data_IF_449084899222
#
_entry.id   IF_449084899222
#
_cell.length_a   1.000
_cell.length_b   1.000
_cell.length_c   1.000
_cell.angle_alpha   90.00
_cell.angle_beta   90.00
_cell.angle_gamma   90.00
#
_symmetry.space_group_name_H-M   'P 1'
#
loop_
_entity.id
_entity.type
_entity.pdbx_description
1 polymer ?
#
# COMPACT_ATOMS: atom_id res chain seq x y z
N UNK A 1 -53.80 18.57 27.26
CA UNK A 1 -55.05 17.68 27.08
C UNK A 1 -55.31 16.43 26.65
N UNK A 2 -55.59 15.68 27.38
CA UNK A 2 -56.04 14.66 27.00
C UNK A 2 -55.51 13.45 26.24
N UNK A 3 -55.68 12.53 27.59
CA UNK A 3 -55.38 11.14 27.25
C UNK A 3 -56.31 10.17 26.46
N UNK A 4 -56.01 8.89 26.31
CA UNK A 4 -56.71 7.93 26.17
C UNK A 4 -55.76 6.78 26.01
N UNK A 5 -56.39 5.81 26.84
CA UNK A 5 -55.41 4.63 27.12
C UNK A 5 -56.87 3.49 26.57
N UNK A 6 -56.89 2.52 26.06
CA UNK A 6 -57.43 1.40 26.33
C UNK A 6 -56.56 0.15 26.29
N UNK A 7 -56.78 -0.63 27.72
CA UNK A 7 -56.48 -2.02 27.85
C UNK A 7 -57.92 -2.81 27.03
N UNK A 8 -57.00 -4.27 26.83
CA UNK A 8 -58.18 -5.58 26.62
C UNK A 8 -56.90 -6.30 26.54
N UNK A 9 -57.20 -7.64 27.04
CA UNK A 9 -57.60 -8.44 27.52
C UNK A 9 -57.14 -10.05 27.11
N UNK A 10 -56.58 -10.45 28.52
CA UNK A 10 -56.05 -11.90 28.60
C UNK A 10 -57.16 -12.88 28.13
N UNK A 11 -57.00 -13.86 26.97
CA UNK A 11 -57.93 -15.40 27.23
C UNK A 11 -57.00 -16.56 26.92
N UNK A 12 -56.56 -17.02 28.03
CA UNK A 12 -56.10 -18.58 28.13
C UNK A 12 -56.92 -19.46 28.02
N UNK A 13 -56.43 -20.81 27.05
CA UNK A 13 -56.92 -21.69 26.79
C UNK A 13 -56.31 -22.75 26.89
N UNK A 14 -56.33 -23.89 27.89
CA UNK A 14 -55.60 -25.02 27.75
C UNK A 14 -56.02 -26.25 27.23
N UNK A 15 -55.03 -27.18 26.79
CA UNK A 15 -55.67 -28.46 26.67
C UNK A 15 -54.42 -29.00 25.71
N UNK A 16 -54.28 -30.01 25.45
CA UNK A 16 -54.35 -31.47 26.16
C UNK A 16 -52.76 -32.17 26.13
N UNK A 17 -52.45 -33.40 26.66
CA UNK A 17 -51.20 -34.10 26.53
C UNK A 17 -51.77 -35.15 25.20
N UNK A 18 -50.60 -35.36 24.44
CA UNK A 18 -50.26 -36.21 23.85
C UNK A 18 -48.88 -36.91 24.24
N UNK A 19 -48.57 -37.55 24.22
CA UNK A 19 -47.01 -38.53 24.38
C UNK A 19 -47.08 -39.57 23.33
N UNK A 20 -46.59 -38.54 22.53
CA UNK A 20 -45.51 -39.29 21.25
C UNK A 20 -44.06 -39.63 21.45
N UNK A 21 -44.14 -40.50 21.42
CA UNK A 21 -42.51 -41.52 21.51
C UNK A 21 -41.84 -41.45 20.54
N UNK A 22 -41.14 -40.18 20.11
CA UNK A 22 -40.55 -40.58 18.83
C UNK A 22 -39.00 -41.02 18.90
N UNK A 23 -38.71 -42.16 18.42
CA UNK A 23 -37.44 -42.84 18.67
C UNK A 23 -36.46 -42.10 17.34
N UNK A 24 -35.92 -40.80 17.98
CA UNK A 24 -35.00 -40.66 17.14
C UNK A 24 -33.54 -41.52 16.96
N UNK A 25 -33.31 -41.72 16.00
CA UNK A 25 -32.36 -42.51 15.55
C UNK A 25 -31.12 -41.44 15.07
N UNK A 26 -30.14 -41.74 16.04
CA UNK A 26 -28.61 -40.57 15.69
C UNK A 26 -28.74 -40.75 14.05
N UNK A 27 -28.59 -39.58 13.55
CA UNK A 27 -27.40 -39.76 12.16
C UNK A 27 -25.98 -39.63 12.90
N UNK A 28 -25.33 -40.20 12.47
CA UNK A 28 -24.32 -40.04 12.25
C UNK A 28 -23.42 -38.63 12.13
N UNK A 29 -22.76 -37.68 13.21
CA UNK A 29 -21.86 -36.45 12.61
C UNK A 29 -21.37 -36.34 10.90
N UNK A 30 -21.51 -36.01 10.18
CA UNK A 30 -20.69 -36.51 8.75
C UNK A 30 -19.34 -35.48 9.58
N UNK A 31 -17.91 -35.92 9.36
CA UNK A 31 -16.79 -35.70 9.96
C UNK A 31 -16.69 -34.40 9.10
N UNK A 32 -15.78 -33.05 9.63
CA UNK A 32 -16.19 -32.09 8.81
C UNK A 32 -15.03 -32.35 7.87
N UNK A 33 -15.71 -31.49 6.71
CA UNK A 33 -14.79 -31.51 5.59
C UNK A 33 -13.49 -30.62 5.77
N UNK A 34 -12.65 -31.60 5.03
CA UNK A 34 -10.97 -31.50 4.99
C UNK A 34 -11.42 -29.40 4.74
N UNK A 35 -10.88 -28.87 5.80
CA UNK A 35 -10.20 -27.42 5.46
C UNK A 35 -8.95 -27.97 4.70
N UNK A 36 -9.21 -27.39 3.20
CA UNK A 36 -8.04 -27.43 2.29
C UNK A 36 -7.30 -26.47 2.11
N UNK A 37 -5.91 -26.68 2.66
CA UNK A 37 -4.60 -26.09 2.72
C UNK A 37 -5.52 -25.10 2.09
N UNK A 38 -5.55 -23.86 2.22
CA UNK A 38 -5.87 -22.41 1.58
C UNK A 38 -4.10 -22.34 1.55
N UNK A 39 -4.02 -22.82 -0.20
CA UNK A 39 -2.74 -22.26 -0.26
C UNK A 39 -2.54 -21.04 0.53
N UNK A 40 -0.98 -20.65 1.12
CA UNK A 40 -0.74 -19.38 1.57
C UNK A 40 -0.45 -18.59 0.14
N UNK A 41 -0.73 -17.32 0.43
CA UNK A 41 -0.34 -16.27 -1.12
C UNK A 41 1.16 -16.63 -1.35
N UNK A 42 1.42 -16.07 -2.54
CA UNK A 42 2.90 -16.81 -2.57
C UNK A 42 3.39 -15.07 -1.70
N UNK A 43 4.77 -15.44 -0.93
CA UNK A 43 5.56 -14.48 -0.35
C UNK A 43 6.08 -13.80 -1.31
N UNK A 44 6.10 -12.09 -1.41
CA UNK A 44 6.99 -11.50 -1.92
C UNK A 44 8.34 -11.80 -1.94
N UNK A 45 8.87 -12.17 -3.16
CA UNK A 45 10.77 -12.17 -3.46
C UNK A 45 11.04 -11.45 -1.87
N UNK A 46 12.24 -11.78 -1.70
CA UNK A 46 13.23 -10.99 -1.01
C UNK A 46 14.63 -11.11 -1.71
N UNK A 47 14.94 -9.82 -2.01
CA UNK A 47 15.97 -10.00 -2.84
C UNK A 47 17.34 -9.78 -1.80
N UNK A 48 18.79 -10.43 -1.81
CA UNK A 48 20.11 -9.93 -0.81
C UNK A 48 20.38 -8.56 -1.09
N UNK A 49 20.37 -8.06 -2.46
CA UNK A 49 20.82 -6.71 -2.88
C UNK A 49 19.92 -5.70 -2.72
N UNK A 50 19.70 -5.00 -1.60
CA UNK A 50 18.91 -4.15 -1.09
C UNK A 50 18.51 -2.93 -2.14
N UNK A 51 19.61 -2.74 -2.98
CA UNK A 51 19.24 -1.57 -4.22
C UNK A 51 19.36 -2.33 -5.11
N UNK A 52 18.08 -3.38 -5.52
CA UNK A 52 18.22 -4.21 -6.47
C UNK A 52 17.39 -3.25 -7.89
N UNK A 53 16.80 -2.41 -6.76
CA UNK A 53 15.89 -1.61 -8.15
C UNK A 53 16.28 -0.08 -8.53
N UNK A 54 17.62 -0.12 -8.15
CA UNK A 54 18.49 1.32 -7.96
C UNK A 54 18.45 1.98 -9.15
N UNK A 55 18.05 3.16 -9.84
CA UNK A 55 18.57 3.81 -10.91
C UNK A 55 20.02 4.37 -10.86
N UNK A 56 20.66 4.36 -9.82
CA UNK A 56 21.97 4.74 -9.14
C UNK A 56 22.67 3.95 -8.02
N UNK A 57 23.84 3.00 -8.45
CA UNK A 57 24.16 2.25 -7.74
C UNK A 57 24.90 2.42 -7.29
N UNK A 58 25.38 4.18 -7.29
CA UNK A 58 26.62 4.54 -6.36
C UNK A 58 26.28 4.57 -4.86
N UNK A 59 25.12 4.42 -4.76
CA UNK A 59 24.37 4.76 -3.41
C UNK A 59 25.11 3.41 -2.74
N UNK A 60 25.61 4.33 -1.34
CA UNK A 60 26.09 3.44 -0.38
C UNK A 60 24.86 2.88 1.02
N UNK A 61 24.41 1.51 0.63
CA UNK A 61 23.18 1.40 2.08
C UNK A 61 23.82 1.27 3.36
N UNK A 62 25.11 0.95 3.95
CA UNK A 62 25.79 1.35 5.09
C UNK A 62 26.00 2.42 5.39
N UNK A 63 25.66 4.02 4.99
CA UNK A 63 25.28 5.19 5.14
C UNK A 63 24.19 5.27 6.05
N UNK A 64 23.27 4.47 5.48
CA UNK A 64 22.08 5.14 5.89
C UNK A 64 21.80 4.73 7.45
N UNK A 65 21.37 6.01 7.84
CA UNK A 65 20.69 6.35 9.41
C UNK A 65 19.30 6.61 9.66
N UNK A 66 18.74 6.18 10.88
CA UNK A 66 19.17 5.02 11.87
C UNK A 66 19.00 3.63 10.61
N UNK A 67 19.49 2.43 11.39
CA UNK A 67 19.52 0.92 10.64
C UNK A 67 18.09 0.77 9.68
N UNK A 68 18.21 0.81 8.65
CA UNK A 68 16.19 0.78 7.75
C UNK A 68 16.36 -0.67 7.87
N UNK A 69 14.75 -0.31 8.25
CA UNK A 69 13.62 -1.11 8.10
C UNK A 69 13.10 -1.75 6.67
N UNK A 70 13.60 -2.51 6.03
CA UNK A 70 13.48 -2.86 4.57
C UNK A 70 11.95 -3.37 4.34
N UNK A 71 11.56 -2.57 3.31
CA UNK A 71 9.96 -2.92 2.93
C UNK A 71 9.82 -4.70 2.43
N UNK A 72 9.25 -5.16 2.59
CA UNK A 72 8.36 -7.03 2.41
C UNK A 72 6.95 -7.40 1.72
N UNK A 73 6.70 -6.17 1.61
CA UNK A 73 5.31 -6.62 0.79
C UNK A 73 6.04 -6.13 -0.96
N UNK A 74 4.72 -6.86 -2.04
CA UNK A 74 5.09 -6.72 -3.09
C UNK A 74 4.02 -5.62 -3.34
N UNK A 75 3.10 -4.77 -2.91
CA UNK A 75 2.08 -4.09 -2.90
C UNK A 75 2.44 -2.70 -3.96
N UNK A 76 1.43 -2.42 -5.24
CA UNK A 76 1.73 -1.16 -5.64
C UNK A 76 2.16 -0.03 -5.06
N UNK A 77 3.27 0.76 -5.45
CA UNK A 77 3.57 1.93 -4.65
C UNK A 77 3.05 2.94 -5.72
N UNK A 78 3.33 4.81 -4.72
CA UNK A 78 2.74 5.35 -5.65
C UNK A 78 3.61 6.33 -5.24
N UNK A 79 3.58 7.52 -6.42
CA UNK A 79 4.18 8.65 -6.32
C UNK A 79 3.82 9.82 -7.29
N UNK A 80 3.87 10.98 -6.55
CA UNK A 80 3.41 12.28 -7.42
C UNK A 80 4.76 12.43 -8.06
N UNK A 81 4.78 13.01 -9.35
CA UNK A 81 5.77 13.93 -10.11
C UNK A 81 5.57 14.91 -11.22
N UNK A 82 6.06 15.58 -11.24
CA UNK A 82 5.81 17.16 -12.21
C UNK A 82 6.72 16.52 -13.46
N UNK A 83 7.21 15.27 -13.28
CA UNK A 83 8.35 15.30 -14.91
C UNK A 83 6.84 14.31 -15.61
N UNK A 84 6.79 14.30 -16.80
CA UNK A 84 6.09 13.94 -17.67
C UNK A 84 6.62 11.99 -18.07
N UNK A 85 5.63 11.14 -18.54
CA UNK A 85 6.25 9.85 -18.73
C UNK A 85 6.90 9.78 -19.89
N UNK A 86 7.41 10.65 -20.56
CA UNK A 86 8.98 10.66 -21.92
C UNK A 86 10.03 10.97 -21.00
N UNK A 87 10.06 11.16 -19.96
CA UNK A 87 11.48 11.48 -19.08
C UNK A 87 11.25 10.07 -18.08
N UNK A 88 10.37 9.73 -17.55
CA UNK A 88 10.31 8.54 -16.45
C UNK A 88 10.29 7.39 -16.82
N UNK A 89 9.72 7.26 -18.18
CA UNK A 89 9.48 6.07 -18.54
C UNK A 89 10.93 5.65 -19.78
N UNK A 90 12.06 6.46 -19.74
CA UNK A 90 13.38 6.51 -20.03
C UNK A 90 14.71 6.51 -18.99
N UNK A 91 13.91 7.39 -17.98
CA UNK A 91 15.31 7.56 -17.42
C UNK A 91 14.99 6.64 -15.51
N UNK A 92 13.85 6.35 -15.61
CA UNK A 92 13.38 6.02 -14.59
C UNK A 92 13.14 7.37 -13.58
N UNK A 93 13.42 7.02 -11.93
CA UNK A 93 13.49 8.00 -10.76
C UNK A 93 14.57 8.02 -10.26
N UNK A 94 15.67 8.68 -10.64
CA UNK A 94 16.90 9.06 -10.39
C UNK A 94 16.82 9.90 -8.94
N UNK A 95 17.73 9.89 -8.09
CA UNK A 95 17.74 10.70 -7.16
C UNK A 95 18.67 11.83 -6.82
N UNK A 96 18.76 12.67 -5.75
CA UNK A 96 18.77 14.22 -5.85
C UNK A 96 20.67 14.07 -5.88
N UNK A 97 21.33 13.31 -4.59
CA UNK A 97 22.43 13.03 -4.90
C UNK A 97 23.11 11.94 -4.07
N UNK A 98 23.60 10.49 -4.77
CA UNK A 98 23.77 9.58 -4.42
C UNK A 98 25.05 9.38 -3.57
N UNK A 99 26.21 10.64 -3.58
CA UNK A 99 27.43 10.88 -3.19
C UNK A 99 27.45 11.14 -2.13
N UNK A 100 27.10 12.63 -1.59
CA UNK A 100 27.47 13.22 -0.65
C UNK A 100 26.10 13.84 -0.47
N UNK A 101 25.09 13.40 -0.60
CA UNK A 101 23.38 13.67 0.06
C UNK A 101 23.41 13.21 1.36
N UNK A 102 22.01 13.78 1.95
CA UNK A 102 21.66 13.50 3.27
C UNK A 102 21.23 11.55 3.55
N UNK A 103 21.96 11.01 4.39
CA UNK A 103 21.45 9.62 3.98
C UNK A 103 21.12 9.36 5.61
N UNK A 104 20.82 9.86 6.76
CA UNK A 104 19.67 9.69 7.80
C UNK A 104 18.88 9.99 7.27
N UNK A 105 17.98 8.95 7.56
CA UNK A 105 16.28 8.96 6.96
C UNK A 105 15.31 10.06 7.63
N UNK A 106 15.70 10.01 9.06
CA UNK A 106 15.11 11.77 9.69
C UNK A 106 15.28 12.88 9.20
N UNK A 107 16.29 13.29 8.96
CA UNK A 107 16.50 14.37 8.58
C UNK A 107 16.28 14.67 7.18
N UNK A 108 16.12 13.65 6.00
CA UNK A 108 15.79 13.35 5.13
C UNK A 108 14.06 13.72 4.66
N UNK A 109 12.96 13.15 5.76
CA UNK A 109 12.32 12.76 5.60
C UNK A 109 11.72 14.42 6.35
N UNK A 110 12.72 14.67 7.18
CA UNK A 110 12.13 16.44 7.84
C UNK A 110 12.21 17.78 6.86
N UNK A 111 13.39 17.64 6.35
CA UNK A 111 14.26 19.00 5.91
C UNK A 111 14.07 18.72 3.85
N UNK A 112 13.72 17.82 3.53
CA UNK A 112 13.57 17.27 2.03
C UNK A 112 14.75 18.00 1.73
N UNK A 113 15.96 17.95 1.93
CA UNK A 113 17.42 17.66 0.90
C UNK A 113 17.86 17.27 0.12
N UNK A 114 19.03 17.22 -0.61
CA UNK A 114 19.39 16.55 -1.48
C UNK A 114 19.74 14.78 -0.85
N UNK A 115 19.45 13.89 -1.24
CA UNK A 115 19.54 13.01 -0.24
C UNK A 115 19.89 11.44 -1.56
N UNK A 116 20.19 10.17 -1.54
CA UNK A 116 19.59 9.43 -2.26
C UNK A 116 18.79 8.35 -2.37
N UNK A 117 17.71 9.47 -1.88
CA UNK A 117 16.18 9.05 -1.57
C UNK A 117 15.39 9.23 -2.35
N UNK A 118 14.40 8.05 -3.20
CA UNK A 118 13.47 8.81 -4.02
C UNK A 118 12.36 8.29 -3.40
N UNK A 119 11.41 9.02 -2.86
CA UNK A 119 10.46 9.12 -1.91
C UNK A 119 9.03 8.25 -2.95
N UNK A 120 8.42 7.09 -2.53
CA UNK A 120 7.22 6.43 -3.23
C UNK A 120 6.15 6.30 -1.63
N UNK A 121 4.83 6.00 -1.76
CA UNK A 121 4.02 5.74 -1.12
C UNK A 121 3.08 4.50 -1.18
N UNK A 122 2.56 3.60 0.05
CA UNK A 122 1.34 3.03 0.40
C UNK A 122 0.02 3.59 -0.34
N UNK A 123 -0.27 4.97 -0.10
CA UNK A 123 -1.70 5.77 -0.36
C UNK A 123 -1.63 6.25 -1.87
N UNK A 124 -2.35 5.09 -2.11
CA UNK A 124 -2.57 6.10 -3.95
C UNK A 124 -3.15 7.05 -4.12
N UNK A 125 -4.26 7.96 -3.31
CA UNK A 125 -4.93 8.92 -2.80
C UNK A 125 -3.69 10.50 -2.64
N UNK A 126 -2.36 9.61 -1.94
CA UNK A 126 -2.13 11.01 -1.68
C UNK A 126 -1.25 12.24 -2.34
N UNK A 127 -1.55 11.91 -3.84
CA UNK A 127 -1.27 13.16 -4.87
C UNK A 127 -2.00 13.91 -4.44
N UNK A 128 -3.67 13.59 -4.26
CA UNK A 128 -4.60 14.74 -4.12
C UNK A 128 -3.82 15.53 -2.95
N UNK A 129 -3.27 15.49 -2.12
CA UNK A 129 -2.86 16.46 -1.32
C UNK A 129 -1.73 16.64 -2.03
N UNK A 130 -1.11 16.75 -2.73
CA UNK A 130 0.59 16.97 -3.64
C UNK A 130 0.08 16.81 -4.91
N UNK A 131 -0.96 17.34 -5.32
CA UNK A 131 -1.17 17.66 -6.87
C UNK A 131 -0.17 18.68 -7.62
N UNK A 132 0.16 19.16 -7.11
CA UNK A 132 1.27 20.49 -8.02
C UNK A 132 2.29 19.54 -8.32
N UNK A 133 1.79 18.38 -8.59
CA UNK A 133 3.55 17.04 -9.39
C UNK A 133 2.47 17.43 -10.87
N UNK A 134 1.45 17.33 -11.31
CA UNK A 134 0.47 17.02 -12.50
C UNK A 134 0.46 15.62 -12.81
N UNK A 135 1.46 14.75 -12.38
CA UNK A 135 1.31 13.15 -12.26
C UNK A 135 1.16 12.54 -11.20
N UNK A 136 0.79 11.31 -11.27
CA UNK A 136 0.62 10.22 -10.34
C UNK A 136 1.32 8.83 -11.27
N UNK A 137 2.11 7.97 -10.81
CA UNK A 137 2.78 7.28 -11.14
C UNK A 137 3.07 6.06 -9.89
N UNK A 138 2.50 4.84 -10.89
CA UNK A 138 2.29 3.62 -10.34
C UNK A 138 3.87 2.64 -10.27
N UNK A 139 4.27 2.06 -9.61
CA UNK A 139 5.25 2.12 -9.43
C UNK A 139 5.08 0.35 -8.51
N UNK A 140 6.15 -0.72 -9.33
CA UNK A 140 6.23 -1.95 -8.62
C UNK A 140 7.74 -2.42 -8.83
N UNK A 141 8.48 -2.27 -7.41
CA UNK A 141 9.48 -2.08 -7.27
C UNK A 141 9.82 -3.10 -6.19
N UNK A 142 11.00 -3.90 -5.93
CA UNK A 142 11.81 -5.08 -5.07
C UNK A 142 11.78 -3.86 -3.70
N UNK A 143 12.55 -4.26 -2.66
CA UNK A 143 12.94 -2.93 -1.46
C UNK A 143 12.13 -1.81 -1.50
N UNK A 144 13.10 -0.99 -1.26
CA UNK A 144 12.91 0.65 -0.36
C UNK A 144 12.58 0.40 1.06
N UNK A 145 12.44 1.38 1.70
CA UNK A 145 13.03 1.61 3.00
C UNK A 145 11.42 1.71 3.48
N UNK A 146 11.15 1.47 4.29
CA UNK A 146 9.78 1.82 5.52
C UNK A 146 10.12 2.63 5.80
N UNK A 147 9.76 3.86 5.89
CA UNK A 147 10.22 5.41 7.02
C UNK A 147 9.63 4.83 8.44
N UNK A 148 8.15 4.65 8.35
CA UNK A 148 6.90 4.83 9.64
C UNK A 148 7.78 3.38 10.26
N UNK A 149 8.48 2.34 9.77
CA UNK A 149 9.21 1.33 10.81
C UNK A 149 10.67 1.49 11.40
N UNK A 150 10.99 2.47 10.26
CA UNK A 150 12.54 3.23 10.59
C UNK A 150 12.26 3.89 11.40
N UNK A 151 11.91 5.33 11.60
CA UNK A 151 12.16 6.13 12.52
C UNK A 151 11.01 6.56 13.59
N UNK A 152 9.94 5.62 13.19
CA UNK A 152 8.67 5.60 13.99
C UNK A 152 7.33 6.28 13.11
N UNK A 153 6.24 6.47 13.17
CA UNK A 153 4.64 6.72 13.35
C UNK A 153 4.43 8.14 13.64
N UNK A 154 5.57 8.59 14.50
CA UNK A 154 5.29 10.07 15.36
C UNK A 154 5.59 11.36 14.33
N UNK A 155 6.23 10.84 13.61
CA UNK A 155 6.93 12.03 13.11
C UNK A 155 5.84 13.07 12.02
N UNK A 156 5.55 14.11 11.55
CA UNK A 156 5.01 15.38 11.49
C UNK A 156 4.48 14.89 9.76
N UNK A 157 5.22 13.47 9.10
CA UNK A 157 4.42 13.05 7.73
C UNK A 157 4.82 11.48 7.72
N UNK A 158 4.01 11.13 9.11
CA UNK A 158 3.78 9.84 9.16
C UNK A 158 2.65 9.30 8.36
N UNK A 159 2.05 10.26 8.09
CA UNK A 159 0.78 9.95 7.19
C UNK A 159 0.94 9.70 5.69
N UNK A 160 2.13 10.37 5.04
CA UNK A 160 2.29 9.70 4.01
C UNK A 160 2.71 8.46 3.66
N UNK A 161 2.54 7.31 4.83
CA UNK A 161 3.65 6.13 5.02
C UNK A 161 4.22 6.26 3.76
N UNK A 162 5.53 6.31 4.06
CA UNK A 162 6.19 6.62 2.91
C UNK A 162 7.47 5.43 3.00
N UNK A 163 7.57 5.21 1.41
CA UNK A 163 8.75 4.15 1.18
C UNK A 163 10.20 4.88 0.78
N UNK A 164 10.89 5.15 0.93
CA UNK A 164 12.31 5.71 -0.09
C UNK A 164 13.13 4.68 -0.43
N UNK A 165 12.94 5.05 -1.83
CA UNK A 165 14.14 4.17 -2.72
C UNK A 165 15.91 4.64 -2.61
N UNK A 166 16.96 4.22 -1.74
CA UNK A 166 17.88 4.26 -1.88
C UNK A 166 18.75 3.85 -3.32
N UNK A 167 19.67 5.12 -4.09
CA UNK A 167 19.28 5.00 -5.76
C UNK A 167 18.25 4.94 -6.54
N UNK A 168 17.09 5.65 -6.21
CA UNK A 168 16.08 5.69 -6.87
C UNK A 168 15.73 4.81 -7.47
N UNK A 169 14.91 4.90 -8.37
CA UNK A 169 14.01 3.52 -9.41
C UNK A 169 14.34 3.32 -10.46
N UNK A 170 14.76 2.30 -11.23
CA UNK A 170 14.89 1.91 -12.50
C UNK A 170 13.49 2.16 -13.46
N UNK A 171 13.89 2.37 -14.67
CA UNK A 171 11.99 2.65 -15.17
C UNK A 171 11.79 1.32 -15.64
N UNK A 172 12.25 0.12 -15.60
CA UNK A 172 11.43 -1.62 -15.92
C UNK A 172 10.45 -1.51 -14.46
N UNK A 173 10.83 -0.82 -13.28
CA UNK A 173 9.65 -0.78 -12.21
C UNK A 173 8.45 -0.02 -12.27
N UNK A 174 8.33 0.88 -12.68
CA UNK A 174 7.52 1.88 -13.49
C UNK A 174 6.19 1.44 -13.85
N UNK A 175 4.99 1.17 -14.01
CA UNK A 175 3.91 0.09 -14.53
C UNK A 175 3.51 1.01 -15.08
N UNK A 176 2.75 2.44 -14.75
CA UNK A 176 2.39 3.38 -15.60
C UNK A 176 2.31 4.66 -14.83
N UNK A 177 1.64 5.79 -15.29
CA UNK A 177 1.00 6.88 -14.92
C UNK A 177 0.17 7.22 -15.43
N UNK A 178 -0.81 7.92 -14.45
CA UNK A 178 -2.26 8.59 -15.07
C UNK A 178 -1.66 10.53 -14.78
N UNK A 179 -2.35 11.09 -15.84
CA UNK A 179 -2.19 12.16 -15.69
C UNK A 179 -3.18 12.93 -14.26
N UNK A 180 -2.75 14.12 -13.20
CA UNK A 180 -3.73 14.27 -12.75
C UNK A 180 -4.65 16.05 -12.50
N UNK A 181 -5.78 15.99 -13.03
CA UNK A 181 -6.47 17.55 -13.28
C UNK A 181 -5.98 17.87 -11.44
N UNK A 182 -5.58 19.35 -12.18
CA UNK A 182 -5.29 20.18 -10.71
C UNK A 182 -6.63 20.87 -10.29
N UNK A 183 -7.54 20.61 -10.82
CA UNK A 183 -8.84 21.70 -10.57
C UNK A 183 -9.62 20.61 -9.38
N UNK A 184 -10.11 19.64 -10.06
CA UNK A 184 -10.23 18.54 -9.68
C UNK A 184 -9.60 17.81 -8.55
N UNK A 185 -8.48 17.84 -8.77
CA UNK A 185 -7.75 16.76 -8.08
C UNK A 185 -7.92 15.50 -8.03
N UNK A 186 -7.87 14.46 -9.22
CA UNK A 186 -8.51 13.57 -9.73
C UNK A 186 -7.71 12.91 -10.92
N UNK A 187 -6.95 11.64 -11.41
CA UNK A 187 -6.75 11.22 -12.09
C UNK A 187 -7.79 11.19 -13.22
N UNK A 188 -6.84 11.43 -14.74
CA UNK A 188 -7.82 11.64 -16.03
C UNK A 188 -7.51 10.38 -16.38
N UNK A 189 -8.35 9.56 -16.11
CA UNK A 189 -8.46 7.83 -16.34
C UNK A 189 -8.12 7.70 -17.53
N UNK A 190 -8.97 8.08 -18.97
CA UNK A 190 -8.46 7.90 -20.38
C UNK A 190 -7.39 8.61 -20.71
N UNK A 191 -6.38 9.20 -20.02
CA UNK A 191 -5.17 9.81 -20.65
C UNK A 191 -4.13 9.06 -20.15
N UNK A 192 -4.41 7.84 -18.85
CA UNK A 192 -3.55 6.58 -18.19
C UNK A 192 -2.64 6.42 -19.33
N UNK A 193 -1.30 5.91 -18.83
CA UNK A 193 -0.01 5.47 -20.39
C UNK A 193 0.14 4.36 -19.23
N UNK A 194 0.69 3.35 -19.95
CA UNK A 194 1.34 2.38 -19.75
C UNK A 194 2.49 2.21 -20.21
N UNK A 195 3.89 1.47 -18.94
CA UNK A 195 4.97 1.86 -19.31
C UNK A 195 5.18 0.96 -20.36
N UNK A 196 6.21 0.63 -21.45
CA UNK A 196 6.82 -0.46 -22.28
C UNK A 196 7.61 -0.73 -22.52
N UNK A 197 8.27 -0.56 -21.29
CA UNK A 197 9.74 -0.68 -20.41
C UNK A 197 9.51 -1.76 -18.87
N UNK A 198 8.07 -1.52 -18.34
CA UNK A 198 7.41 -2.01 -17.71
C UNK A 198 7.89 -3.86 -17.59
N UNK A 199 8.45 -4.19 -16.36
CA UNK A 199 9.20 -6.03 -16.33
C UNK A 199 8.42 -6.18 -15.20
N UNK A 200 7.17 -7.04 -14.49
CA UNK A 200 6.74 -7.37 -13.17
C UNK A 200 8.26 -8.19 -12.88
N UNK A 201 8.57 -8.09 -11.73
CA UNK A 201 9.27 -8.94 -10.97
C UNK A 201 8.86 -9.94 -9.74
N UNK A 202 7.70 -10.13 -9.49
CA UNK A 202 7.09 -11.33 -9.07
C UNK A 202 5.76 -12.08 -9.98
#
# INVERSE_FOLDING_TARGET
>A
MITTRLRSTVTAAALSLGAVLATTAATPAAAPADLKSRAAAPSCPQFQDKVYAAADHRVDVDRITPDPVWRTSCGTLYRSDSRGPAVVFEEGFLPKDTVNGQYDIESYVLVNQPSPYVSTTYDHDLYKTWYKSGYNYYIDAPGGVDVNKTIGDTHKWADQVEVAFPGGIQRQYVIGVCPVDKTTKTEIMSDCRSNPYYRPWH
#
